data_IF_720770815036
#
_entry.id   IF_720770815036
#
_cell.length_a   1.000
_cell.length_b   1.000
_cell.length_c   1.000
_cell.angle_alpha   90.00
_cell.angle_beta   90.00
_cell.angle_gamma   90.00
#
_symmetry.space_group_name_H-M   'P 1'
#
loop_
_entity.id
_entity.type
_entity.pdbx_description
1 polymer ?
#
# COMPACT_ATOMS: atom_id res chain seq x y z
N UNK A 1 -22.87 -19.34 5.73
CA UNK A 1 -21.58 -18.85 5.58
C UNK A 1 -20.86 -19.31 5.09
N UNK A 2 -20.08 -19.02 4.12
CA UNK A 2 -18.75 -19.47 3.32
C UNK A 2 -17.48 -19.97 4.82
N UNK A 3 -16.83 -20.69 4.23
CA UNK A 3 -15.85 -21.02 4.93
C UNK A 3 -14.76 -19.89 5.52
N UNK A 4 -14.66 -19.10 3.92
CA UNK A 4 -14.00 -18.24 4.00
C UNK A 4 -14.42 -17.08 5.12
N UNK A 5 -15.09 -16.87 5.16
CA UNK A 5 -16.21 -15.78 6.20
C UNK A 5 -15.46 -15.67 7.49
N UNK A 6 -14.97 -17.27 7.85
CA UNK A 6 -14.87 -17.43 9.17
C UNK A 6 -13.33 -16.81 8.89
N UNK A 7 -12.80 -16.89 8.43
CA UNK A 7 -10.98 -16.59 8.40
C UNK A 7 -10.81 -15.08 7.88
N UNK A 8 -11.98 -14.46 7.43
CA UNK A 8 -12.08 -13.07 7.31
C UNK A 8 -12.57 -12.73 8.40
N UNK A 9 -13.37 -13.06 9.27
CA UNK A 9 -13.87 -12.38 10.53
C UNK A 9 -12.89 -12.60 11.76
N UNK A 10 -11.99 -13.52 11.76
CA UNK A 10 -10.75 -14.06 12.49
C UNK A 10 -9.45 -13.41 12.45
N UNK A 11 -9.11 -12.95 10.93
CA UNK A 11 -8.28 -11.81 10.77
C UNK A 11 -8.81 -10.31 11.01
N UNK A 12 -10.22 -9.87 11.05
CA UNK A 12 -10.68 -8.66 11.18
C UNK A 12 -10.19 -8.83 13.07
N UNK A 13 -10.99 -9.86 13.38
CA UNK A 13 -10.88 -9.38 15.23
C UNK A 13 -9.06 -9.19 15.40
N UNK A 14 -8.31 -10.45 14.93
CA UNK A 14 -6.76 -10.20 15.39
C UNK A 14 -6.00 -8.89 14.52
N UNK A 15 -6.79 -8.23 13.73
CA UNK A 15 -5.86 -6.69 13.58
C UNK A 15 -6.79 -5.97 14.48
N UNK A 16 -7.94 -5.66 14.89
CA UNK A 16 -8.21 -4.96 15.82
C UNK A 16 -8.05 -5.28 17.10
N UNK A 17 -7.75 -6.59 17.90
CA UNK A 17 -6.87 -6.91 19.00
C UNK A 17 -5.47 -6.08 18.99
N UNK A 18 -4.72 -6.33 18.05
CA UNK A 18 -3.56 -5.75 17.89
C UNK A 18 -3.98 -4.34 17.84
N UNK A 19 -4.45 -3.73 16.79
CA UNK A 19 -4.79 -2.12 16.91
C UNK A 19 -5.06 -1.85 18.59
N UNK A 20 -5.78 -2.34 19.17
CA UNK A 20 -6.28 -1.97 20.84
C UNK A 20 -4.76 -2.10 21.56
N UNK A 21 -4.22 -3.03 21.37
CA UNK A 21 -3.32 -3.23 21.85
C UNK A 21 -1.34 -2.45 21.44
N UNK A 22 -1.69 -2.33 20.19
CA UNK A 22 -0.35 -0.85 19.69
C UNK A 22 -1.39 0.10 20.38
N UNK A 23 -2.46 0.81 20.54
CA UNK A 23 -3.22 2.08 20.70
C UNK A 23 -2.84 1.88 22.71
N UNK A 24 -2.68 1.38 23.13
CA UNK A 24 -2.87 0.89 24.88
C UNK A 24 -1.26 0.55 25.17
N UNK A 25 -0.92 0.06 24.86
CA UNK A 25 0.54 -0.74 25.25
C UNK A 25 1.51 -0.16 24.23
N UNK A 26 1.55 0.44 23.09
CA UNK A 26 2.64 0.68 21.91
C UNK A 26 3.39 -0.68 21.58
N UNK A 27 2.72 -1.82 21.59
CA UNK A 27 3.04 -3.03 21.37
C UNK A 27 2.19 -3.72 20.32
N UNK A 28 2.36 -4.69 19.69
CA UNK A 28 1.71 -6.01 19.22
C UNK A 28 2.30 -7.25 19.93
N UNK A 29 1.61 -8.07 20.58
CA UNK A 29 2.08 -9.56 20.94
C UNK A 29 2.25 -10.33 20.24
N UNK A 30 3.27 -10.64 20.31
CA UNK A 30 3.55 -12.05 20.11
C UNK A 30 2.94 -13.01 20.18
N UNK A 31 2.27 -13.39 20.96
CA UNK A 31 1.83 -14.23 21.19
C UNK A 31 0.16 -14.21 20.60
N UNK A 32 -0.30 -13.08 19.88
CA UNK A 32 -1.41 -12.71 18.85
C UNK A 32 -1.25 -12.76 17.50
N UNK A 33 0.38 -13.10 17.37
CA UNK A 33 0.35 -13.15 16.06
C UNK A 33 0.89 -14.43 15.96
N UNK A 34 1.45 -15.34 16.94
CA UNK A 34 1.69 -16.77 17.01
C UNK A 34 -0.09 -17.32 16.72
N UNK A 35 -1.05 -17.02 17.59
CA UNK A 35 -2.65 -17.54 17.55
C UNK A 35 -3.02 -17.12 16.06
N UNK A 36 -2.67 -15.99 15.54
CA UNK A 36 -3.20 -16.08 13.95
C UNK A 36 -2.29 -16.91 13.19
N UNK A 37 -1.55 -17.28 13.14
CA UNK A 37 -0.70 -18.19 12.19
C UNK A 37 -1.03 -19.88 12.89
N UNK A 38 -1.82 -20.23 13.70
CA UNK A 38 -1.91 -21.66 14.04
C UNK A 38 -3.42 -21.73 13.97
N UNK A 39 -3.80 -20.20 14.10
CA UNK A 39 -5.24 -20.32 12.99
C UNK A 39 -5.71 -20.37 11.45
N UNK A 40 -4.30 -20.13 11.06
CA UNK A 40 -4.69 -19.86 9.65
C UNK A 40 -4.19 -21.03 9.36
N UNK A 41 -3.31 -21.85 10.24
CA UNK A 41 -2.61 -23.52 9.39
C UNK A 41 -4.25 -24.32 9.82
N UNK A 42 -4.84 -24.11 10.73
CA UNK A 42 -5.65 -25.05 11.17
C UNK A 42 -6.90 -24.54 9.87
N UNK A 43 -7.11 -23.46 9.75
CA UNK A 43 -8.13 -23.07 9.01
C UNK A 43 -7.89 -23.77 7.40
N UNK A 44 -6.51 -23.54 7.03
CA UNK A 44 -6.22 -23.91 5.58
C UNK A 44 -6.19 -25.78 5.53
N UNK A 45 -6.28 -26.42 6.89
CA UNK A 45 -6.07 -27.68 7.11
C UNK A 45 -7.90 -28.09 6.88
N UNK A 46 -8.80 -27.25 7.15
CA UNK A 46 -10.10 -27.73 7.33
C UNK A 46 -10.04 -27.51 5.93
N UNK A 47 -10.10 -25.83 5.78
CA UNK A 47 -10.61 -25.97 4.29
C UNK A 47 -10.24 -26.45 2.72
N UNK A 48 -8.90 -27.69 3.11
CA UNK A 48 -8.58 -29.07 2.08
C UNK A 48 -9.25 -30.11 2.21
N UNK A 49 -9.52 -30.05 3.41
CA UNK A 49 -10.45 -31.21 3.98
C UNK A 49 -12.53 -30.97 3.30
N UNK A 50 -12.65 -29.88 3.51
CA UNK A 50 -13.92 -29.03 2.97
C UNK A 50 -14.21 -29.61 1.71
N UNK A 51 -13.02 -29.11 0.85
CA UNK A 51 -12.91 -28.65 -0.75
C UNK A 51 -12.69 -30.65 -1.01
N UNK A 52 -12.14 -31.46 -0.35
CA UNK A 52 -11.67 -32.58 -0.46
C UNK A 52 -13.38 -33.67 -0.27
N UNK A 53 -14.12 -32.99 0.55
CA UNK A 53 -15.51 -33.88 0.47
C UNK A 53 -16.76 -33.06 -0.32
N UNK A 54 -16.00 -32.28 -1.56
CA UNK A 54 -17.02 -31.54 -2.39
C UNK A 54 -17.68 -31.15 -2.39
N UNK A 55 -17.21 -29.83 -0.80
CA UNK A 55 -18.82 -28.81 -0.28
C UNK A 55 -18.01 -27.64 -1.33
N UNK A 56 -18.67 -27.12 -1.62
CA UNK A 56 -18.45 -25.22 -2.19
C UNK A 56 -17.38 -24.54 -1.20
N UNK A 57 -16.69 -24.05 -2.24
CA UNK A 57 -15.76 -22.65 -1.58
C UNK A 57 -15.46 -22.34 -2.68
N UNK A 58 -14.59 -21.37 -2.58
CA UNK A 58 -14.64 -19.70 -3.41
C UNK A 58 -13.64 -20.41 -4.16
N UNK A 59 -13.13 -21.72 -4.80
CA UNK A 59 -12.24 -22.23 -5.62
C UNK A 59 -12.95 -22.52 -6.56
N UNK A 60 -14.64 -23.04 -6.28
CA UNK A 60 -15.44 -23.19 -6.97
C UNK A 60 -16.38 -21.87 -8.02
N UNK A 61 -16.63 -20.66 -6.93
CA UNK A 61 -16.96 -19.43 -7.57
C UNK A 61 -15.76 -19.16 -8.38
N UNK A 62 -14.65 -18.81 -8.30
CA UNK A 62 -13.55 -18.54 -8.58
C UNK A 62 -12.23 -19.48 -9.05
N UNK A 63 -12.56 -19.92 -10.16
CA UNK A 63 -11.02 -20.92 -10.20
C UNK A 63 -9.92 -20.25 -11.08
N UNK A 64 -10.28 -19.31 -11.25
CA UNK A 64 -8.87 -18.82 -11.49
C UNK A 64 -7.58 -18.29 -10.38
N UNK A 65 -8.27 -18.45 -8.78
CA UNK A 65 -7.58 -18.20 -8.06
C UNK A 65 -6.73 -20.23 -7.74
N UNK A 66 -6.65 -20.70 -8.05
CA UNK A 66 -6.04 -22.42 -8.51
C UNK A 66 -5.49 -22.50 -10.05
N UNK A 67 -5.18 -21.40 -10.62
CA UNK A 67 -5.09 -21.87 -12.30
C UNK A 67 -2.96 -21.03 -12.00
N UNK A 68 -2.17 -22.00 -12.30
CA UNK A 68 -0.91 -21.73 -12.34
C UNK A 68 -0.51 -20.52 -13.54
N UNK A 69 0.88 -19.66 -13.23
CA UNK A 69 0.63 -18.95 -14.53
C UNK A 69 1.07 -19.62 -16.12
N UNK A 70 0.50 -19.35 -16.79
CA UNK A 70 0.59 -19.79 -18.37
C UNK A 70 -0.42 -20.45 -18.76
N UNK A 71 -1.71 -20.83 -17.51
CA UNK A 71 -2.76 -21.46 -18.20
C UNK A 71 -3.46 -20.63 -18.69
N UNK A 72 -4.60 -21.04 -20.14
CA UNK A 72 -5.68 -19.88 -20.42
C UNK A 72 -6.43 -19.48 -19.34
N UNK A 73 -6.49 -18.52 -18.90
CA UNK A 73 -7.71 -18.17 -18.25
C UNK A 73 -9.36 -18.17 -18.61
N UNK A 74 -10.38 -18.69 -18.09
CA UNK A 74 -11.69 -18.62 -18.27
C UNK A 74 -11.87 -17.51 -18.45
N UNK A 75 -12.94 -17.41 -19.50
CA UNK A 75 -13.70 -15.66 -19.32
C UNK A 75 -13.76 -15.17 -17.83
N UNK A 76 -14.12 -14.20 -17.69
CA UNK A 76 -14.06 -13.61 -16.70
C UNK A 76 -16.21 -13.86 -16.19
N UNK A 77 -16.61 -14.55 -15.03
CA UNK A 77 -17.84 -14.03 -15.32
C UNK A 77 -18.63 -13.32 -15.33
N UNK A 78 -18.83 -12.37 -16.18
CA UNK A 78 -19.37 -11.10 -16.24
C UNK A 78 -20.01 -10.92 -14.99
N UNK A 79 -20.40 -10.12 -13.91
CA UNK A 79 -21.11 -10.19 -13.16
C UNK A 79 -22.30 -8.61 -13.50
N UNK A 80 -22.91 -9.33 -13.77
CA UNK A 80 -24.24 -8.80 -14.44
C UNK A 80 -24.58 -6.84 -13.55
N UNK A 81 -23.82 -6.04 -13.98
CA UNK A 81 -23.90 -4.69 -12.79
C UNK A 81 -25.46 -4.20 -12.55
N UNK A 82 -25.93 -4.98 -12.64
CA UNK A 82 -27.61 -4.87 -12.29
C UNK A 82 -27.93 -5.66 -10.75
N UNK A 83 -27.37 -6.57 -10.98
CA UNK A 83 -27.29 -7.34 -9.54
C UNK A 83 -26.22 -6.15 -8.39
N UNK A 84 -25.11 -5.79 -8.51
CA UNK A 84 -24.52 -4.78 -7.97
C UNK A 84 -25.27 -3.78 -6.91
N UNK A 85 -25.83 -3.79 -7.87
CA UNK A 85 -26.46 -2.34 -7.61
C UNK A 85 -27.92 -2.17 -6.95
N UNK A 86 -28.54 -3.41 -6.61
CA UNK A 86 -29.77 -3.83 -6.04
C UNK A 86 -30.97 -3.05 -7.06
N UNK A 87 -30.99 -2.52 -8.50
CA UNK A 87 -31.36 -2.08 -9.64
C UNK A 87 -32.50 -3.22 -10.13
N UNK A 88 -33.65 -3.79 -9.41
CA UNK A 88 -34.82 -4.36 -9.88
C UNK A 88 -35.38 -3.53 -10.81
N UNK A 89 -34.76 -3.51 -11.89
CA UNK A 89 -35.60 -2.67 -13.08
C UNK A 89 -36.52 -3.98 -13.89
N UNK A 90 -37.55 -4.19 -13.49
CA UNK A 90 -38.84 -4.72 -14.05
C UNK A 90 -38.72 -4.67 -15.56
N UNK A 91 -38.39 -5.31 -16.12
CA UNK A 91 -38.16 -5.04 -17.75
C UNK A 91 -37.77 -6.50 -18.70
N UNK A 92 -37.38 -7.64 -17.99
CA UNK A 92 -37.16 -8.94 -19.31
C UNK A 92 -38.60 -8.65 -20.15
N UNK A 93 -38.25 -7.57 -21.01
CA UNK A 93 -38.87 -7.91 -22.04
C UNK A 93 -38.57 -9.66 -23.00
N UNK A 94 -39.15 -10.39 -22.52
CA UNK A 94 -39.26 -11.51 -23.06
C UNK A 94 -38.89 -11.00 -25.02
N UNK A 95 -37.16 -11.49 -25.57
CA UNK A 95 -36.93 -11.27 -26.82
C UNK A 95 -38.11 -12.17 -27.21
N UNK A 96 -38.76 -12.25 -28.25
CA UNK A 96 -39.79 -12.74 -28.92
C UNK A 96 -38.65 -13.97 -29.96
N UNK A 97 -38.85 -15.03 -29.84
CA UNK A 97 -37.61 -15.97 -30.39
C UNK A 97 -37.89 -16.18 -31.90
N UNK A 98 -39.35 -15.49 -32.55
CA UNK A 98 -39.77 -15.73 -34.19
C UNK A 98 -39.33 -14.54 -34.79
N UNK A 99 -38.36 -15.07 -35.61
CA UNK A 99 -37.78 -13.96 -37.12
C UNK A 99 -38.69 -13.75 -37.66
N UNK A 100 -39.05 -12.53 -37.47
CA UNK A 100 -39.32 -11.69 -38.99
C UNK A 100 -40.36 -12.42 -40.29
N UNK A 101 -40.86 -11.91 -40.68
CA UNK A 101 -41.43 -12.65 -42.25
C UNK A 101 -39.94 -12.19 -43.12
N UNK A 102 -38.69 -13.31 -43.51
CA UNK A 102 -37.83 -12.81 -44.40
C UNK A 102 -36.22 -13.02 -43.18
N UNK A 103 -36.22 -13.19 -41.86
CA UNK A 103 -35.03 -13.24 -41.28
C UNK A 103 -35.19 -15.47 -41.64
N UNK A 104 -33.61 -15.49 -41.98
CA UNK A 104 -33.69 -16.92 -41.67
C UNK A 104 -33.24 -17.02 -40.12
N UNK A 105 -33.94 -18.50 -39.57
CA UNK A 105 -33.11 -19.04 -38.23
C UNK A 105 -32.32 -18.65 -38.35
N UNK A 106 -31.51 -18.43 -36.70
CA UNK A 106 -30.10 -18.60 -36.69
C UNK A 106 -29.37 -19.53 -36.77
N UNK A 107 -29.14 -20.60 -37.51
CA UNK A 107 -28.07 -21.54 -37.34
C UNK A 107 -27.91 -21.88 -36.04
N UNK A 108 -28.47 -23.34 -35.62
CA UNK A 108 -27.95 -23.75 -34.52
C UNK A 108 -26.69 -23.32 -33.95
N UNK A 109 -26.67 -22.66 -33.16
CA UNK A 109 -25.51 -21.91 -32.16
C UNK A 109 -24.91 -23.13 -32.00
N UNK A 110 -23.56 -23.35 -32.24
CA UNK A 110 -22.76 -23.98 -31.77
C UNK A 110 -22.87 -23.91 -30.18
N UNK A 111 -23.61 -25.15 -29.79
CA UNK A 111 -23.36 -25.41 -28.42
C UNK A 111 -21.98 -25.47 -27.95
N UNK A 112 -21.40 -24.00 -27.72
CA UNK A 112 -20.73 -23.84 -27.13
C UNK A 112 -20.24 -24.66 -25.87
N UNK A 113 -20.04 -25.83 -26.34
CA UNK A 113 -18.88 -27.03 -25.25
C UNK A 113 -18.76 -26.49 -24.08
N UNK A 114 -19.68 -26.04 -23.08
CA UNK A 114 -18.82 -25.51 -22.13
C UNK A 114 -17.49 -26.56 -21.41
N UNK A 115 -16.49 -25.47 -22.28
CA UNK A 115 -14.82 -26.61 -22.39
C UNK A 115 -14.05 -26.85 -20.32
N UNK A 116 -14.49 -28.02 -20.00
CA UNK A 116 -15.04 -28.44 -18.40
C UNK A 116 -13.63 -27.92 -17.70
N UNK A 117 -14.32 -26.17 -17.13
CA UNK A 117 -13.13 -26.13 -16.98
C UNK A 117 -12.33 -26.46 -15.79
N UNK A 118 -10.75 -26.99 -15.73
CA UNK A 118 -9.89 -27.88 -15.13
C UNK A 118 -10.43 -27.68 -13.92
N UNK A 119 -10.91 -28.73 -13.40
CA UNK A 119 -11.75 -28.66 -11.67
C UNK A 119 -10.04 -27.87 -10.80
N UNK A 120 -10.30 -26.68 -10.18
CA UNK A 120 -9.47 -25.98 -9.60
C UNK A 120 -8.73 -27.20 -8.39
N UNK A 121 -7.17 -26.96 -8.15
CA UNK A 121 -6.60 -27.75 -7.59
C UNK A 121 -6.33 -27.37 -5.93
N UNK A 122 -7.25 -28.08 -5.06
CA UNK A 122 -6.54 -27.58 -3.86
C UNK A 122 -4.92 -27.36 -3.35
N UNK A 123 -4.17 -27.94 -4.12
CA UNK A 123 -2.85 -27.71 -3.83
C UNK A 123 -2.41 -26.63 -4.68
N UNK A 124 -2.60 -26.15 -6.04
CA UNK A 124 -2.02 -24.97 -6.29
C UNK A 124 -2.78 -23.98 -5.91
N UNK A 125 -4.48 -23.66 -5.36
CA UNK A 125 -4.21 -22.91 -4.22
C UNK A 125 -3.51 -22.48 -3.00
N UNK A 126 -2.86 -23.64 -2.17
CA UNK A 126 -2.46 -23.53 -1.00
C UNK A 126 -1.04 -23.29 -1.75
N UNK A 127 -0.09 -23.51 -2.70
CA UNK A 127 0.75 -22.64 -3.04
C UNK A 127 0.96 -21.30 -3.38
N UNK A 128 -0.91 -20.51 -3.92
CA UNK A 128 -0.48 -19.25 -3.96
C UNK A 128 -1.07 -18.64 -2.62
N UNK A 129 -1.50 -19.31 -1.53
CA UNK A 129 -1.62 -18.43 -0.46
C UNK A 129 -0.03 -18.52 0.14
N UNK A 130 0.45 -19.63 -0.10
CA UNK A 130 1.84 -19.26 0.82
C UNK A 130 3.10 -18.15 -0.14
N UNK A 131 2.42 -18.64 -1.06
CA UNK A 131 3.46 -17.42 -2.03
C UNK A 131 3.30 -16.27 -1.64
N UNK A 132 1.77 -15.94 -1.84
CA UNK A 132 1.44 -14.54 -1.13
C UNK A 132 2.12 -14.48 0.22
N UNK A 133 1.90 -15.36 1.38
CA UNK A 133 2.19 -14.99 2.27
C UNK A 133 3.99 -14.86 2.30
N UNK A 134 4.73 -15.48 1.97
CA UNK A 134 6.26 -15.12 1.55
C UNK A 134 6.63 -13.97 1.13
N UNK A 135 5.91 -13.60 0.13
CA UNK A 135 6.19 -12.54 -0.79
C UNK A 135 5.38 -11.22 0.75
N UNK A 136 4.09 -10.95 1.23
CA UNK A 136 4.17 -10.09 2.34
C UNK A 136 5.47 -10.12 3.33
N UNK A 137 5.66 -11.65 3.88
CA UNK A 137 6.72 -11.45 4.43
C UNK A 137 8.42 -10.97 4.70
N UNK A 138 8.53 -10.75 2.93
CA UNK A 138 9.49 -10.44 2.07
C UNK A 138 9.64 -9.02 2.13
N UNK A 139 8.27 -8.27 1.95
CA UNK A 139 8.11 -7.11 1.86
C UNK A 139 7.80 -6.59 3.18
N UNK A 140 7.10 -6.52 4.37
CA UNK A 140 7.19 -6.62 5.70
C UNK A 140 8.54 -6.57 6.18
N UNK A 141 9.20 -7.30 5.90
CA UNK A 141 10.57 -7.22 6.47
C UNK A 141 11.47 -6.10 5.46
N UNK A 142 11.43 -5.65 4.28
CA UNK A 142 11.93 -4.56 3.83
C UNK A 142 11.63 -2.99 4.22
N UNK A 143 9.99 -3.13 4.42
CA UNK A 143 9.74 -2.06 5.22
C UNK A 143 10.11 -2.10 6.85
N UNK A 144 10.26 -2.93 7.48
CA UNK A 144 11.27 -2.61 8.59
C UNK A 144 12.41 -2.37 8.68
N UNK A 145 13.21 -3.24 7.79
CA UNK A 145 14.84 -2.70 7.25
C UNK A 145 14.90 -1.23 6.68
N UNK A 146 14.09 -0.65 6.11
CA UNK A 146 13.79 0.65 5.65
C UNK A 146 13.65 2.01 6.70
N UNK A 147 13.14 1.21 8.26
CA UNK A 147 12.72 1.86 9.20
C UNK A 147 11.47 2.48 8.76
N UNK A 148 10.69 2.21 7.68
CA UNK A 148 9.00 2.61 7.53
C UNK A 148 7.95 1.97 8.56
N UNK A 149 8.39 0.74 9.26
CA UNK A 149 7.67 0.10 10.03
C UNK A 149 8.17 -0.31 11.07
N UNK A 150 7.45 -0.56 12.36
CA UNK A 150 7.86 -1.53 13.83
C UNK A 150 8.21 -2.79 13.16
N UNK A 151 8.47 -3.39 14.42
CA UNK A 151 8.57 -5.11 13.75
C UNK A 151 7.95 -5.41 13.90
N UNK A 152 6.86 -4.57 15.14
CA UNK A 152 5.32 -5.43 15.20
C UNK A 152 4.45 -5.49 13.90
N UNK A 153 4.30 -4.55 13.56
CA UNK A 153 3.65 -4.91 12.24
C UNK A 153 3.84 -5.02 11.28
N UNK A 154 5.33 -5.26 10.66
CA UNK A 154 5.64 -5.96 9.69
C UNK A 154 5.94 -7.42 9.76
N UNK A 155 5.59 -7.95 11.04
CA UNK A 155 5.53 -9.40 11.59
C UNK A 155 3.76 -9.93 11.51
N UNK A 156 2.78 -9.14 11.69
CA UNK A 156 1.37 -8.82 11.69
C UNK A 156 0.66 -8.98 9.92
N UNK A 157 1.33 -8.38 9.12
CA UNK A 157 1.00 -8.09 7.99
C UNK A 157 1.00 -8.84 7.19
N UNK A 158 2.14 -10.31 7.30
CA UNK A 158 2.14 -11.15 6.65
C UNK A 158 1.01 -12.57 7.26
N UNK A 159 0.85 -12.48 8.29
CA UNK A 159 -0.24 -13.09 9.37
C UNK A 159 -1.51 -12.49 9.09
N UNK A 160 -2.01 -11.80 8.54
CA UNK A 160 -3.22 -11.48 8.21
C UNK A 160 -3.16 -11.67 6.51
N UNK A 161 -2.73 -11.57 5.76
CA UNK A 161 -2.03 -11.88 4.15
C UNK A 161 -2.00 -13.30 4.27
N UNK A 162 -2.06 -14.39 5.27
CA UNK A 162 -2.13 -15.80 5.41
C UNK A 162 -3.37 -15.89 5.67
N UNK A 163 -4.04 -15.11 6.53
CA UNK A 163 -5.44 -15.48 7.20
C UNK A 163 -6.68 -14.63 6.42
N UNK A 164 -6.26 -14.00 5.37
CA UNK A 164 -7.51 -13.64 5.07
C UNK A 164 -7.25 -14.35 3.42
N UNK A 165 -8.53 -14.86 2.87
CA UNK A 165 -8.54 -15.93 2.04
C UNK A 165 -8.55 -15.14 0.61
N UNK A 166 -8.16 -15.89 -0.39
CA UNK A 166 -7.49 -15.20 -1.65
C UNK A 166 -8.44 -14.71 -2.60
N UNK A 167 -10.01 -15.29 -2.12
CA UNK A 167 -10.96 -14.81 -2.59
C UNK A 167 -11.56 -13.82 -2.10
N UNK A 168 -10.90 -13.20 -1.03
CA UNK A 168 -11.28 -11.95 -0.49
C UNK A 168 -10.45 -10.59 -1.64
N UNK A 169 -9.50 -11.08 -2.56
CA UNK A 169 -8.76 -10.08 -3.17
C UNK A 169 -9.17 -10.09 -4.71
N UNK A 170 -10.33 -9.88 -4.64
CA UNK A 170 -11.25 -9.97 -6.39
C UNK A 170 -10.73 -9.41 -7.04
N UNK A 171 -10.14 -7.67 -6.56
CA UNK A 171 -9.93 -6.71 -7.34
C UNK A 171 -8.28 -6.50 -7.70
N UNK A 172 -7.67 -7.51 -7.20
CA UNK A 172 -5.65 -7.26 -6.86
C UNK A 172 -5.42 -6.80 -8.18
N UNK A 173 -4.89 -5.51 -8.07
CA UNK A 173 -4.02 -5.16 -9.66
C UNK A 173 -3.20 -5.78 -9.95
N UNK A 174 -2.07 -6.52 -9.01
CA UNK A 174 -0.96 -7.26 -9.05
C UNK A 174 -1.48 -8.95 -8.45
N UNK A 175 -1.53 -10.19 -9.53
CA UNK A 175 -2.60 -11.34 -9.28
C UNK A 175 -1.65 -12.27 -8.49
N UNK A 176 -0.05 -11.75 -8.76
CA UNK A 176 0.87 -12.44 -8.28
C UNK A 176 0.83 -12.27 -6.47
N UNK A 177 0.34 -10.89 -6.04
CA UNK A 177 0.97 -10.49 -4.86
C UNK A 177 -0.70 -9.92 -4.33
N UNK A 178 -1.31 -10.25 -3.95
CA UNK A 178 -3.16 -10.44 -3.74
C UNK A 178 -3.02 -9.11 -2.79
N UNK A 179 -2.11 -9.76 -1.52
CA UNK A 179 -2.07 -8.89 -0.72
C UNK A 179 -1.64 -7.44 -0.84
N UNK A 180 -1.01 -6.80 -1.81
CA UNK A 180 -0.75 -5.34 -1.94
C UNK A 180 -1.78 -4.76 -1.81
N UNK A 181 -3.08 -5.21 -2.40
CA UNK A 181 -4.55 -4.36 -1.73
C UNK A 181 -4.65 -4.14 -0.40
N UNK A 182 -4.39 -5.56 0.48
CA UNK A 182 -4.15 -4.90 2.34
C UNK A 182 -3.16 -4.16 2.47
N UNK A 183 -2.27 -3.79 1.84
CA UNK A 183 -1.01 -3.27 2.31
C UNK A 183 -1.50 -1.44 1.47
N UNK A 184 -1.92 -1.41 0.18
CA UNK A 184 -2.26 -0.32 -0.15
C UNK A 184 -3.41 0.43 0.41
N UNK A 185 -4.56 -0.26 0.99
CA UNK A 185 -5.16 0.16 1.85
C UNK A 185 -4.78 0.63 3.34
N UNK A 186 -3.74 0.34 3.73
CA UNK A 186 -3.35 0.59 5.40
C UNK A 186 -2.43 2.02 5.11
N UNK A 187 -1.30 1.90 4.17
CA UNK A 187 -0.99 3.25 3.93
C UNK A 187 -2.25 4.35 3.49
N UNK A 188 -3.34 4.07 3.03
CA UNK A 188 -3.93 4.96 2.55
C UNK A 188 -5.19 5.28 3.79
N UNK A 189 -5.26 4.39 4.81
CA UNK A 189 -5.58 4.26 6.39
C UNK A 189 -4.67 5.34 7.00
N UNK A 190 -3.47 4.86 6.90
CA UNK A 190 -2.43 5.81 8.18
C UNK A 190 -2.61 7.41 7.23
N UNK A 191 -2.94 7.40 6.13
CA UNK A 191 -2.79 9.09 5.39
C UNK A 191 -4.26 9.85 6.01
N UNK A 192 -5.10 8.95 6.20
CA UNK A 192 -6.38 9.43 5.88
C UNK A 192 -6.42 9.66 7.99
N UNK A 193 -6.09 9.21 8.47
CA UNK A 193 -5.62 9.21 10.11
C UNK A 193 -4.87 10.52 10.35
N UNK A 194 -3.79 10.70 9.50
CA UNK A 194 -2.53 11.90 9.48
C UNK A 194 -3.56 13.18 8.89
N UNK A 195 -4.18 12.96 8.07
CA UNK A 195 -4.72 14.15 7.33
C UNK A 195 -6.11 14.70 8.38
N UNK A 196 -6.96 13.74 8.80
CA UNK A 196 -7.85 13.95 9.49
C UNK A 196 -7.44 14.79 11.08
N UNK A 197 -6.37 14.09 11.48
CA UNK A 197 -5.33 14.66 12.60
C UNK A 197 -5.11 16.57 12.22
N UNK A 198 -4.00 16.60 10.99
CA UNK A 198 -3.56 17.89 10.75
C UNK A 198 -5.03 18.69 10.31
N UNK A 199 -6.30 18.26 9.84
CA UNK A 199 -7.25 18.75 9.55
C UNK A 199 -7.74 19.15 11.31
N UNK A 200 -7.54 18.34 12.41
CA UNK A 200 -8.40 18.72 13.30
C UNK A 200 -7.82 19.81 14.22
N UNK A 201 -6.26 19.74 14.01
CA UNK A 201 -5.28 20.71 14.51
C UNK A 201 -5.54 22.29 14.01
N UNK A 202 -5.65 22.14 12.43
CA UNK A 202 -6.20 23.65 11.64
C UNK A 202 -7.34 24.07 12.49
N UNK A 203 -8.50 23.16 12.44
CA UNK A 203 -9.97 23.86 13.23
C UNK A 203 -9.63 24.21 14.43
N UNK A 204 -9.02 23.59 14.80
CA UNK A 204 -8.75 24.09 16.50
C UNK A 204 -7.57 25.22 16.58
N UNK A 205 -6.60 25.37 15.96
CA UNK A 205 -5.91 26.83 15.83
C UNK A 205 -6.98 28.20 15.27
N UNK A 206 -8.01 27.80 14.61
CA UNK A 206 -8.65 28.57 13.91
C UNK A 206 -10.10 29.08 15.41
N UNK A 207 -10.15 27.77 15.96
CA UNK A 207 -11.09 28.07 17.04
C UNK A 207 -10.39 28.42 18.65
N UNK A 208 -9.26 28.08 18.85
CA UNK A 208 -8.70 28.22 20.30
C UNK A 208 -7.35 28.54 20.34
N UNK A 209 -7.06 29.46 19.30
CA UNK A 209 -5.35 29.40 18.78
C UNK A 209 -4.68 29.38 20.23
N UNK A 210 -3.90 28.24 20.57
CA UNK A 210 -2.92 28.06 21.33
C UNK A 210 -0.86 28.80 20.80
N UNK A 211 -0.28 29.07 21.86
CA UNK A 211 0.64 29.61 21.50
C UNK A 211 1.85 28.34 20.63
N UNK A 212 1.53 27.24 21.07
CA UNK A 212 2.40 26.33 20.52
C UNK A 212 2.04 26.08 19.13
N UNK A 213 0.56 26.03 19.34
CA UNK A 213 -0.13 25.03 17.85
C UNK A 213 0.45 26.47 17.06
N UNK A 214 -0.24 27.71 17.12
CA UNK A 214 0.60 29.42 16.16
C UNK A 214 1.93 28.98 15.86
N UNK A 215 3.22 28.89 16.28
CA UNK A 215 4.33 28.41 16.15
C UNK A 215 4.85 27.50 15.25
N UNK A 216 4.30 26.15 15.60
CA UNK A 216 4.09 24.66 14.90
C UNK A 216 3.59 25.56 13.04
N UNK A 217 2.85 25.97 13.65
CA UNK A 217 2.11 26.40 11.94
C UNK A 217 2.54 27.53 11.35
N UNK A 218 3.71 28.37 12.52
CA UNK A 218 4.41 28.84 11.52
C UNK A 218 5.64 28.30 11.14
N UNK A 219 6.35 27.28 11.96
CA UNK A 219 6.99 26.58 11.10
C UNK A 219 7.09 25.46 10.15
N UNK A 220 5.70 25.04 10.18
CA UNK A 220 5.11 24.41 9.19
C UNK A 220 5.17 25.26 7.79
N UNK A 221 5.01 26.07 7.55
CA UNK A 221 4.53 27.11 6.49
C UNK A 221 6.25 27.76 6.23
N UNK A 222 7.12 27.99 7.02
CA UNK A 222 8.33 28.15 6.48
C UNK A 222 9.27 26.63 6.49
N UNK A 223 8.74 25.71 6.51
CA UNK A 223 9.32 24.70 5.76
C UNK A 223 8.29 24.36 4.46
N UNK A 224 7.46 24.44 4.32
CA UNK A 224 6.38 24.37 3.32
C UNK A 224 7.15 25.25 2.20
N UNK A 225 7.34 26.26 2.45
CA UNK A 225 8.27 27.29 1.63
C UNK A 225 9.67 26.87 0.91
N UNK A 226 10.14 26.63 1.88
CA UNK A 226 11.59 26.27 1.55
C UNK A 226 11.84 24.96 0.80
N UNK A 227 10.94 24.35 1.02
CA UNK A 227 11.15 22.72 0.50
C UNK A 227 10.12 22.81 -0.61
N UNK A 228 9.17 23.77 -1.41
CA UNK A 228 8.05 23.84 -2.54
C UNK A 228 9.09 23.59 -3.74
N UNK A 229 10.67 24.16 -3.74
CA UNK A 229 11.12 23.92 -5.36
C UNK A 229 11.85 22.35 -5.30
N UNK A 230 11.74 21.44 -4.20
CA UNK A 230 12.04 20.31 -4.06
C UNK A 230 11.15 19.85 -4.03
N UNK A 231 9.66 19.62 -4.02
CA UNK A 231 8.83 19.16 -4.34
C UNK A 231 8.34 19.59 -5.66
N UNK A 232 8.57 20.21 -6.14
CA UNK A 232 8.31 20.38 -7.79
C UNK A 232 9.24 19.90 -8.63
N UNK A 233 10.84 19.66 -8.09
CA UNK A 233 11.04 18.71 -8.91
C UNK A 233 11.24 17.80 -9.10
N UNK A 234 10.75 17.23 -7.64
CA UNK A 234 9.93 15.64 -7.16
C UNK A 234 9.07 14.88 -7.96
N UNK A 235 8.19 15.87 -8.07
CA UNK A 235 6.75 15.50 -8.65
C UNK A 235 7.12 15.85 -10.09
N UNK A 236 8.01 16.66 -10.83
CA UNK A 236 8.24 16.66 -12.43
C UNK A 236 9.22 15.38 -12.25
N UNK A 237 10.14 15.30 -11.59
CA UNK A 237 10.93 14.04 -11.96
C UNK A 237 10.19 12.56 -11.98
N UNK A 238 9.25 12.27 -10.77
CA UNK A 238 8.49 11.03 -10.90
C UNK A 238 7.16 11.42 -12.38
N UNK A 239 7.00 12.55 -12.83
CA UNK A 239 5.69 12.61 -14.03
C UNK A 239 6.82 11.81 -15.50
N UNK A 240 7.79 12.91 -15.39
CA UNK A 240 8.88 11.87 -16.89
C UNK A 240 9.26 10.52 -16.25
N UNK A 241 9.73 10.05 -15.23
CA UNK A 241 10.01 8.61 -15.01
C UNK A 241 8.78 7.98 -15.24
N UNK A 242 8.02 7.89 -15.01
CA UNK A 242 6.17 7.34 -15.62
C UNK A 242 6.35 7.59 -16.95
N UNK A 243 5.92 8.59 -18.03
CA UNK A 243 6.16 9.12 -18.86
C UNK A 243 7.58 7.82 -20.12
N UNK A 244 8.43 8.45 -19.20
CA UNK A 244 9.72 7.16 -19.88
C UNK A 244 9.05 5.90 -19.32
N UNK A 245 8.99 5.24 -18.66
CA UNK A 245 8.52 3.93 -17.98
C UNK A 245 7.32 3.72 -19.06
N UNK A 246 6.34 4.30 -19.54
CA UNK A 246 4.92 4.40 -20.53
C UNK A 246 5.72 4.30 -22.01
N UNK A 247 6.60 5.12 -22.32
CA UNK A 247 7.06 5.27 -23.76
C UNK A 247 7.65 3.84 -23.47
N UNK A 248 9.11 3.67 -23.14
CA UNK A 248 10.13 2.79 -22.78
C UNK A 248 9.53 1.40 -22.69
N UNK A 249 8.05 1.26 -22.54
CA UNK A 249 7.41 -0.30 -21.94
C UNK A 249 6.44 -0.11 -23.78
N UNK A 250 6.26 0.51 -24.47
CA UNK A 250 5.29 0.94 -25.52
C UNK A 250 7.23 0.13 -26.81
N UNK A 251 8.36 0.71 -26.74
CA UNK A 251 8.81 0.58 -27.34
C UNK A 251 9.84 -0.99 -27.63
N UNK A 252 9.52 -1.44 -25.79
CA UNK A 252 10.35 -2.75 -25.34
C UNK A 252 8.81 -3.65 -26.04
N UNK A 253 7.70 -3.06 -26.01
CA UNK A 253 6.50 -4.03 -25.87
C UNK A 253 6.41 -5.04 -27.39
N UNK A 254 7.03 -3.72 -28.67
CA UNK A 254 6.93 -4.18 -29.55
C UNK A 254 8.58 -5.06 -29.14
N UNK A 255 9.27 -4.52 -29.21
CA UNK A 255 10.63 -5.38 -29.21
C UNK A 255 10.39 -6.94 -28.49
N UNK A 256 10.35 -6.67 -27.59
CA UNK A 256 9.74 -8.09 -26.62
C UNK A 256 8.56 -9.13 -27.01
N UNK A 257 7.56 -8.33 -27.66
CA UNK A 257 6.65 -8.87 -28.58
C UNK A 257 7.11 -9.73 -29.58
N UNK A 258 8.32 -8.95 -30.64
CA UNK A 258 9.13 -9.92 -31.43
C UNK A 258 10.00 -11.22 -30.86
N UNK A 259 10.79 -11.15 -29.74
CA UNK A 259 11.98 -12.06 -29.04
C UNK A 259 11.23 -12.90 -28.40
N UNK A 260 10.38 -12.50 -27.31
CA UNK A 260 9.72 -13.23 -26.13
C UNK A 260 8.57 -12.92 -26.19
N UNK A 261 7.73 -14.25 -25.95
CA UNK A 261 6.10 -14.63 -25.70
C UNK A 261 5.90 -14.00 -24.07
N UNK A 262 6.89 -13.45 -23.17
CA UNK A 262 6.67 -12.64 -21.88
C UNK A 262 5.97 -11.04 -21.91
N UNK A 263 4.66 -11.39 -22.20
CA UNK A 263 3.95 -10.20 -22.52
C UNK A 263 3.47 -9.45 -21.29
N UNK A 264 3.69 -9.76 -20.15
CA UNK A 264 3.45 -9.94 -18.71
C UNK A 264 4.39 -8.52 -18.42
N UNK A 265 3.36 -7.73 -17.87
CA UNK A 265 3.67 -6.33 -18.33
C UNK A 265 4.08 -5.89 -16.53
N UNK A 266 3.93 -6.82 -15.24
CA UNK A 266 4.86 -6.30 -14.13
C UNK A 266 6.11 -6.50 -14.27
N UNK A 267 6.71 -7.26 -14.82
CA UNK A 267 8.02 -7.16 -14.83
C UNK A 267 9.44 -6.08 -15.77
N UNK A 268 8.26 -5.46 -16.66
CA UNK A 268 8.78 -4.12 -17.08
C UNK A 268 8.96 -3.14 -15.88
N UNK A 269 7.70 -3.04 -15.60
CA UNK A 269 7.44 -2.08 -14.16
C UNK A 269 8.62 -2.55 -13.15
N UNK A 270 8.85 -3.92 -12.69
CA UNK A 270 9.62 -3.82 -11.77
C UNK A 270 11.26 -3.46 -12.12
N UNK A 271 12.01 -3.73 -13.33
CA UNK A 271 12.72 -3.25 -14.00
C UNK A 271 13.11 -1.81 -13.89
N UNK A 272 12.06 -1.41 -14.45
CA UNK A 272 12.23 0.18 -14.50
C UNK A 272 12.01 0.88 -13.11
N UNK A 273 11.63 0.59 -12.25
CA UNK A 273 11.21 0.34 -10.57
C UNK A 273 13.30 0.79 -10.06
N UNK A 274 13.67 -0.09 -10.59
CA UNK A 274 15.63 -0.06 -10.66
C UNK A 274 16.26 0.82 -11.08
N UNK A 275 15.90 1.42 -11.86
CA UNK A 275 16.49 2.59 -12.94
C UNK A 275 15.74 3.63 -12.63
N UNK A 276 14.99 3.83 -12.41
CA UNK A 276 14.21 4.76 -11.36
C UNK A 276 15.65 5.91 -10.22
N UNK A 277 16.01 5.41 -9.43
CA UNK A 277 16.54 5.64 -7.94
C UNK A 277 18.05 5.89 -8.36
N UNK A 278 18.31 5.60 -9.59
CA UNK A 278 19.82 6.22 -9.93
C UNK A 278 19.48 7.32 -11.10
N UNK A 279 18.45 6.98 -11.96
CA UNK A 279 17.63 8.23 -13.01
C UNK A 279 17.38 9.12 -12.47
N UNK A 280 16.52 9.67 -11.03
CA UNK A 280 15.76 10.51 -9.94
C UNK A 280 17.11 11.05 -9.52
N UNK A 281 18.04 10.62 -8.71
CA UNK A 281 19.08 10.94 -8.50
C UNK A 281 20.05 12.00 -9.23
N UNK A 282 20.44 11.80 -11.05
CA UNK A 282 20.85 11.83 -12.04
C UNK A 282 20.28 13.20 -12.58
N UNK A 283 18.78 13.09 -12.43
CA UNK A 283 18.05 14.45 -13.01
C UNK A 283 18.47 15.75 -11.47
N UNK A 284 18.83 15.33 -10.86
CA UNK A 284 19.13 16.58 -9.63
C UNK A 284 20.15 17.14 -10.49
N UNK A 285 20.66 16.73 -11.44
CA UNK A 285 22.05 17.62 -11.97
C UNK A 285 21.08 18.67 -13.04
N UNK A 286 21.38 20.20 -13.17
CA UNK A 286 20.36 21.17 -14.04
C UNK A 286 21.31 20.41 -15.83
N UNK A 287 21.94 19.98 -15.65
CA UNK A 287 22.40 19.93 -17.26
C UNK A 287 21.73 18.29 -17.76
N UNK A 288 21.46 17.49 -17.02
CA UNK A 288 20.21 16.02 -17.14
C UNK A 288 18.84 16.43 -17.14
N UNK A 289 18.50 16.89 -16.05
CA UNK A 289 16.88 17.60 -15.86
C UNK A 289 16.51 18.25 -16.60
N UNK A 290 17.23 19.66 -17.14
CA UNK A 290 17.05 20.36 -18.01
C UNK A 290 16.24 19.45 -19.32
N UNK A 291 17.04 19.04 -20.06
CA UNK A 291 16.80 18.22 -21.41
C UNK A 291 15.45 16.87 -21.36
N UNK A 292 15.63 17.05 -20.35
CA UNK A 292 14.85 15.39 -19.42
C UNK A 292 13.17 16.58 -19.64
N UNK A 293 13.31 17.64 -19.07
CA UNK A 293 11.87 18.41 -18.71
C UNK A 293 11.74 18.99 -20.20
N UNK A 294 12.30 19.29 -20.95
CA UNK A 294 12.00 19.46 -22.12
C UNK A 294 11.13 18.54 -23.18
N UNK A 295 11.94 17.17 -22.85
CA UNK A 295 11.86 16.27 -23.74
C UNK A 295 10.40 15.43 -23.32
N UNK A 296 10.25 15.79 -22.06
CA UNK A 296 8.81 15.62 -21.34
C UNK A 296 7.77 16.46 -21.91
N UNK A 297 7.56 17.85 -21.63
CA UNK A 297 7.01 18.54 -22.00
C UNK A 297 6.99 18.40 -23.84
N UNK A 298 7.65 18.35 -24.15
CA UNK A 298 7.56 18.02 -25.76
C UNK A 298 6.72 16.88 -26.30
N UNK A 299 6.99 15.77 -25.72
CA UNK A 299 6.11 14.47 -25.27
C UNK A 299 4.64 15.21 -25.34
N UNK A 300 4.38 15.75 -24.05
CA UNK A 300 2.77 15.81 -23.87
C UNK A 300 2.06 16.98 -24.90
N UNK A 301 2.89 17.89 -25.13
CA UNK A 301 2.58 18.75 -26.51
C UNK A 301 2.15 17.50 -27.62
N UNK A 302 3.46 16.60 -28.21
CA UNK A 302 2.71 15.94 -29.42
C UNK A 302 1.62 15.13 -29.27
N UNK A 303 1.40 14.56 -27.84
CA UNK A 303 0.40 13.70 -27.50
C UNK A 303 -0.82 14.33 -27.37
N UNK A 304 -1.14 15.75 -27.11
CA UNK A 304 -2.36 16.41 -27.34
C UNK A 304 -2.38 16.94 -28.31
N UNK A 305 -1.65 16.71 -29.45
CA UNK A 305 -2.28 16.92 -30.70
C UNK A 305 -2.23 15.81 -31.58
N UNK A 306 -1.48 14.74 -31.19
CA UNK A 306 -1.45 13.27 -32.15
C UNK A 306 -2.07 12.20 -30.99
N UNK A 307 -3.74 12.49 -30.67
CA UNK A 307 -4.22 11.60 -29.90
C UNK A 307 -4.69 10.01 -30.34
N UNK A 308 -3.83 8.78 -29.52
CA UNK A 308 -4.42 7.62 -29.88
C UNK A 308 -5.23 6.71 -28.94
N UNK A 309 -6.02 5.95 -29.11
CA UNK A 309 -6.30 5.06 -27.82
C UNK A 309 -5.58 4.74 -26.55
N UNK A 310 -4.13 4.84 -27.25
CA UNK A 310 -2.80 4.44 -25.89
C UNK A 310 -2.46 5.70 -25.44
N UNK A 311 -2.44 6.79 -26.26
CA UNK A 311 -2.19 8.27 -25.24
C UNK A 311 -2.87 9.24 -25.49
N UNK A 312 -3.41 9.30 -25.06
CA UNK A 312 -4.95 10.46 -25.01
C UNK A 312 -4.12 11.24 -23.32
N UNK A 313 -4.67 12.73 -23.62
CA UNK A 313 -3.97 13.74 -22.94
C UNK A 313 -4.74 12.82 -21.04
N UNK A 314 -5.98 12.17 -21.46
CA UNK A 314 -6.75 11.77 -20.35
C UNK A 314 -6.20 10.87 -19.40
N UNK A 315 -5.31 10.22 -20.00
CA UNK A 315 -4.72 8.97 -19.36
C UNK A 315 -3.58 9.69 -18.81
N UNK A 316 -2.53 10.40 -19.29
CA UNK A 316 -1.58 11.57 -18.85
C UNK A 316 -1.72 11.75 -17.68
N UNK A 317 -3.32 12.98 -17.82
CA UNK A 317 -3.50 13.52 -16.63
C UNK A 317 -4.22 12.67 -15.50
N UNK A 318 -5.00 11.62 -15.86
CA UNK A 318 -5.23 10.96 -14.54
C UNK A 318 -4.26 9.88 -14.21
N UNK A 319 -3.18 9.74 -14.75
CA UNK A 319 -1.40 8.92 -13.93
C UNK A 319 -1.03 10.46 -13.64
N UNK A 320 -0.81 11.70 -13.75
CA UNK A 320 -0.58 12.56 -13.42
C UNK A 320 -1.06 12.87 -11.98
N UNK A 321 -2.70 13.00 -11.96
CA UNK A 321 -3.34 13.04 -11.07
C UNK A 321 -2.96 12.41 -9.65
N UNK A 322 -2.49 11.08 -10.05
CA UNK A 322 -2.23 10.05 -9.07
C UNK A 322 -0.97 10.27 -8.37
N UNK A 323 -0.10 10.76 -9.58
CA UNK A 323 1.53 10.86 -8.71
C UNK A 323 0.89 12.93 -8.14
N UNK A 324 0.05 13.49 -8.52
CA UNK A 324 -0.11 14.35 -7.43
C UNK A 324 -0.77 13.94 -6.05
N UNK A 325 -0.93 12.92 -5.99
CA UNK A 325 -1.62 12.51 -4.60
C UNK A 325 -0.84 11.96 -4.12
N UNK A 326 0.18 11.06 -4.40
CA UNK A 326 1.24 10.74 -4.19
C UNK A 326 2.79 11.87 -3.57
N UNK A 327 3.09 12.29 -4.37
CA UNK A 327 3.67 13.86 -3.69
C UNK A 327 2.81 14.33 -2.53
N UNK A 328 1.45 14.27 -2.53
CA UNK A 328 0.60 15.24 -1.70
C UNK A 328 0.98 14.32 -0.40
N UNK A 329 0.99 12.67 -0.41
CA UNK A 329 1.01 12.25 0.63
C UNK A 329 2.06 12.12 0.97
N UNK A 330 3.51 11.98 0.39
CA UNK A 330 4.91 12.32 0.91
C UNK A 330 5.03 13.98 1.72
N UNK A 331 4.38 14.77 1.08
CA UNK A 331 3.89 16.28 1.34
C UNK A 331 3.79 16.16 2.96
N UNK A 332 2.35 16.06 2.82
CA UNK A 332 1.59 15.85 4.14
C UNK A 332 2.27 14.83 5.50
N UNK A 333 3.07 13.71 4.95
CA UNK A 333 3.69 12.71 5.69
C UNK A 333 5.09 13.37 6.35
N UNK A 334 5.66 14.20 5.43
CA UNK A 334 7.19 14.85 5.93
C UNK A 334 6.91 16.23 7.07
N UNK A 335 5.90 16.49 6.21
CA UNK A 335 5.11 17.92 7.23
C UNK A 335 4.98 17.84 8.29
N UNK A 336 4.28 16.37 8.90
CA UNK A 336 3.90 15.77 10.10
C UNK A 336 4.75 15.29 10.81
N UNK A 337 5.84 14.73 10.25
CA UNK A 337 6.86 14.28 10.73
C UNK A 337 8.05 14.71 11.46
N UNK A 338 8.10 16.18 10.63
CA UNK A 338 9.04 17.32 10.93
C UNK A 338 8.97 18.38 11.25
N UNK A 339 7.56 18.45 11.74
CA UNK A 339 6.44 19.66 12.14
C UNK A 339 5.62 18.93 13.56
N UNK A 340 4.81 18.13 13.37
CA UNK A 340 4.40 18.01 14.52
C UNK A 340 4.15 16.97 15.14
N UNK A 341 5.53 15.90 14.61
CA UNK A 341 5.53 14.69 15.65
C UNK A 341 6.38 14.71 16.93
N UNK A 342 6.77 16.00 16.88
CA UNK A 342 7.72 16.46 18.77
C UNK A 342 6.70 16.65 19.80
N UNK A 343 7.02 15.77 20.84
CA UNK A 343 6.61 16.24 21.45
C UNK A 343 7.74 16.33 23.09
N UNK A 344 7.51 17.64 23.50
CA UNK A 344 8.54 17.85 24.60
C UNK A 344 8.42 16.41 26.30
N UNK A 345 9.43 16.00 26.06
CA UNK A 345 9.65 15.15 27.38
C UNK A 345 10.75 15.60 28.67
N UNK A 346 10.51 15.46 30.10
CA UNK A 346 11.28 15.71 31.09
C UNK A 346 12.63 14.78 30.51
N UNK A 347 13.70 14.99 31.06
CA UNK A 347 14.67 13.97 31.03
C UNK A 347 14.33 13.06 31.97
N UNK A 348 13.86 12.82 32.85
CA UNK A 348 13.40 11.96 34.54
C UNK A 348 12.52 11.29 33.61
N UNK A 349 11.25 11.84 32.86
CA UNK A 349 10.26 11.36 32.47
C UNK A 349 10.78 10.46 31.20
N UNK A 350 12.02 10.57 30.28
CA UNK A 350 12.45 9.47 29.63
C UNK A 350 12.14 7.81 29.14
N UNK A 351 11.65 7.57 29.08
CA UNK A 351 11.40 5.93 29.17
C UNK A 351 12.25 4.79 28.03
N UNK A 352 12.31 4.00 28.76
CA UNK A 352 12.69 2.87 27.22
C UNK A 352 11.68 2.74 25.95
N UNK A 353 12.21 2.60 24.84
CA UNK A 353 11.35 2.95 23.98
C UNK A 353 10.71 4.17 23.42
N UNK A 354 11.19 5.22 24.06
CA UNK A 354 10.89 6.47 23.32
C UNK A 354 11.82 6.74 22.24
N UNK A 355 10.84 7.04 20.87
CA UNK A 355 12.39 7.56 19.54
C UNK A 355 12.59 8.81 19.89
N UNK A 356 13.75 8.70 19.92
CA UNK A 356 14.44 10.28 19.44
C UNK A 356 13.79 11.18 18.66
N UNK A 357 13.48 12.57 18.26
CA UNK A 357 13.15 13.41 17.82
C UNK A 357 14.16 13.97 17.17
N UNK A 358 14.28 13.75 15.54
CA UNK A 358 15.21 14.77 14.82
C UNK A 358 15.92 15.50 15.21
N UNK A 359 14.91 16.74 15.77
CA UNK A 359 15.56 17.70 16.67
C UNK A 359 16.53 17.71 17.72
N UNK A 360 16.01 16.58 18.73
CA UNK A 360 17.26 15.99 19.73
C UNK A 360 18.49 15.19 18.65
N UNK A 361 18.32 14.58 17.70
CA UNK A 361 19.37 14.00 16.82
C UNK A 361 20.20 15.25 16.55
N UNK A 362 20.01 16.17 16.65
CA UNK A 362 20.66 17.18 15.47
C UNK A 362 21.78 17.75 16.81
N UNK A 363 20.80 18.07 18.03
CA UNK A 363 21.80 18.45 19.36
C UNK A 363 22.99 17.23 19.45
N UNK A 364 22.60 16.19 19.32
CA UNK A 364 23.16 15.03 19.97
C UNK A 364 24.17 14.93 18.91
N UNK A 365 24.52 15.46 17.78
CA UNK A 365 25.71 15.24 16.79
C UNK A 365 26.51 16.05 16.67
N UNK A 366 26.05 17.40 17.83
CA UNK A 366 27.58 18.23 18.88
C UNK A 366 28.59 16.86 19.09
N UNK A 367 28.18 16.33 19.71
CA UNK A 367 28.93 14.69 20.24
C UNK A 367 28.88 13.57 18.95
N UNK A 368 29.69 13.60 18.30
CA UNK A 368 30.07 12.35 17.72
C UNK A 368 30.34 11.44 18.66
N UNK A 369 31.33 11.44 19.52
CA UNK A 369 31.62 9.97 19.76
C UNK A 369 30.45 9.87 20.96
N UNK A 370 29.42 10.24 21.54
CA UNK A 370 28.52 10.01 22.31
C UNK A 370 27.44 8.89 21.59
N UNK A 371 27.36 9.12 19.98
CA UNK A 371 26.64 8.81 19.12
C UNK A 371 27.36 7.33 18.57
N UNK A 372 28.67 7.63 18.00
CA UNK A 372 28.96 6.01 17.80
C UNK A 372 29.42 4.76 18.75
N UNK A 373 30.21 5.60 19.82
CA UNK A 373 30.79 4.65 20.65
C UNK A 373 29.68 4.70 22.05
N UNK A 374 28.77 5.37 22.46
CA UNK A 374 28.28 4.87 23.73
C UNK A 374 26.75 4.47 23.68
N UNK A 375 25.91 5.18 22.41
CA UNK A 375 24.75 5.20 22.48
C UNK A 375 24.15 4.07 21.85
N UNK A 376 25.27 3.88 20.62
CA UNK A 376 25.40 2.85 19.76
C UNK A 376 23.92 2.94 18.90
N UNK A 377 23.72 1.93 18.00
CA UNK A 377 22.89 2.22 17.07
C UNK A 377 21.29 3.03 17.39
N UNK A 378 20.73 4.08 16.79
CA UNK A 378 19.12 4.10 17.61
C UNK A 378 18.47 3.36 16.12
N UNK A 379 17.54 2.36 16.95
CA UNK A 379 16.51 2.33 15.76
C UNK A 379 15.22 2.40 15.89
N UNK A 380 13.93 2.19 14.80
CA UNK A 380 12.82 2.24 14.85
C UNK A 380 12.02 1.33 16.32
N UNK A 381 12.60 0.68 17.31
CA UNK A 381 11.94 0.35 18.26
C UNK A 381 12.63 1.55 19.49
N UNK A 382 12.84 2.32 19.37
CA UNK A 382 13.59 3.39 20.41
C UNK A 382 14.17 2.97 20.90
N UNK A 383 14.64 3.72 21.98
CA UNK A 383 15.87 3.84 23.25
C UNK A 383 15.69 2.24 23.82
N UNK A 384 16.55 1.80 24.27
CA UNK A 384 16.99 0.81 25.05
C UNK A 384 17.22 1.14 26.59
N UNK A 385 17.28 0.85 27.17
CA UNK A 385 17.09 0.86 28.92
C UNK A 385 18.41 1.71 28.94
N UNK A 386 19.24 0.98 29.22
CA UNK A 386 20.84 1.62 28.69
C UNK A 386 21.07 2.74 28.38
N UNK A 387 20.65 2.59 26.91
CA UNK A 387 20.96 3.85 26.64
C UNK A 387 20.00 5.09 26.82
N UNK A 388 18.68 5.25 27.33
CA UNK A 388 17.93 6.19 28.41
C UNK A 388 19.00 7.13 29.49
N UNK A 389 19.79 5.97 30.22
CA UNK A 389 20.40 6.22 31.15
C UNK A 389 21.67 6.57 30.76
N UNK A 390 22.38 6.42 29.67
CA UNK A 390 23.58 7.50 28.91
C UNK A 390 23.03 8.71 28.86
N UNK A 391 22.00 8.79 27.45
CA UNK A 391 21.55 9.96 27.48
C UNK A 391 21.09 10.78 28.41
N UNK A 392 20.18 10.86 29.74
CA UNK A 392 20.44 11.22 30.66
C UNK A 392 21.00 11.89 30.79
N UNK A 393 22.66 11.31 31.58
CA UNK A 393 23.45 12.21 32.09
C UNK A 393 24.10 12.69 31.11
N UNK A 394 24.27 12.10 30.21
CA UNK A 394 24.64 13.48 28.51
C UNK A 394 24.55 14.65 29.00
N UNK A 395 22.85 14.37 29.23
CA UNK A 395 22.15 15.16 28.74
C UNK A 395 21.99 16.67 29.92
N UNK A 396 22.26 16.24 31.14
CA UNK A 396 22.56 16.97 32.26
C UNK A 396 23.93 17.44 32.48
N UNK A 397 24.88 16.66 31.87
CA UNK A 397 26.01 17.13 32.32
C UNK A 397 26.51 18.29 31.50
N UNK A 398 25.94 18.31 29.92
CA UNK A 398 25.99 19.40 29.13
C UNK A 398 25.32 20.28 29.44
N UNK A 399 24.38 20.25 30.19
CA UNK A 399 23.37 21.59 30.58
C UNK A 399 22.46 22.06 29.54
N UNK A 400 21.98 20.62 28.37
CA UNK A 400 21.00 21.04 27.61
C UNK A 400 19.41 21.58 27.74
N UNK A 401 18.98 21.58 28.90
CA UNK A 401 18.08 22.61 29.65
C UNK A 401 17.09 20.86 30.37
N UNK A 402 15.73 21.23 30.54
CA UNK A 402 15.14 20.07 31.87
C UNK A 402 14.30 19.55 30.43
N UNK A 403 14.19 19.55 29.34
CA UNK A 403 13.06 19.30 28.19
C UNK A 403 13.95 18.13 26.76
N UNK A 404 13.83 16.95 26.76
CA UNK A 404 13.89 15.81 25.33
C UNK A 404 12.92 16.01 24.36
N UNK A 405 13.60 16.77 23.34
CA UNK A 405 12.08 16.01 22.07
C UNK A 405 12.15 14.51 21.68
N UNK A 406 11.14 14.20 21.68
CA UNK A 406 10.81 12.36 21.26
C UNK A 406 9.26 12.63 20.21
N UNK A 407 9.91 11.19 19.46
CA UNK A 407 9.07 11.70 18.31
C UNK A 407 7.76 10.61 18.86
N UNK A 408 6.27 11.27 18.49
CA UNK A 408 5.55 10.45 18.64
C UNK A 408 5.42 9.33 17.19
N UNK A 409 5.23 7.95 18.55
CA UNK A 409 5.23 6.88 17.21
C UNK A 409 3.74 6.64 16.91
N UNK A 410 3.78 6.62 15.52
CA UNK A 410 2.24 7.11 15.09
C UNK A 410 1.55 5.51 14.72
N UNK A 411 0.85 5.31 15.79
CA UNK A 411 0.39 3.84 15.78
C UNK A 411 0.17 3.16 14.64
N UNK A 412 0.61 2.43 13.86
CA UNK A 412 0.40 1.57 12.45
C UNK A 412 -0.60 0.68 12.99
N UNK A 413 -0.92 -0.04 14.17
CA UNK A 413 -1.71 -1.07 14.20
C UNK A 413 -3.52 -1.00 14.02
N UNK A 414 -3.93 0.04 14.45
CA UNK A 414 -4.84 1.06 13.63
C UNK A 414 -5.44 1.05 12.46
N UNK A 415 -4.32 1.55 11.67
CA UNK A 415 -4.65 1.50 10.56
C UNK A 415 -4.61 0.06 9.63
N UNK A 416 -3.59 -0.67 9.91
CA UNK A 416 -3.86 -2.44 9.12
C UNK A 416 -5.01 -2.77 9.51
N UNK A 417 -5.61 -2.32 10.43
CA UNK A 417 -7.34 -2.92 11.19
C UNK A 417 -7.35 -1.88 9.95
N UNK A 418 -7.87 -0.84 9.77
CA UNK A 418 -9.06 -0.32 8.83
C UNK A 418 -8.63 -0.98 7.32
N UNK A 419 -7.26 -1.04 6.91
CA UNK A 419 -6.87 -1.85 5.68
C UNK A 419 -7.14 -2.99 5.73
N UNK A 420 -7.30 -3.68 6.68
CA UNK A 420 -7.79 -5.55 6.79
C UNK A 420 -9.04 -5.15 6.16
N UNK A 421 -10.14 -4.23 7.06
CA UNK A 421 -11.36 -4.65 7.58
C UNK A 421 -11.68 -3.71 5.75
N UNK A 422 -11.35 -2.97 5.23
CA UNK A 422 -11.38 -2.02 3.90
C UNK A 422 -11.05 -3.56 2.76
N UNK A 423 -10.43 -3.97 3.08
CA UNK A 423 -9.55 -5.12 2.09
C UNK A 423 -11.16 -6.43 1.70
N UNK A 424 -11.53 -6.69 3.22
CA UNK A 424 -12.48 -7.83 3.20
C UNK A 424 -14.08 -7.42 2.52
N UNK A 425 -14.33 -5.74 2.88
CA UNK A 425 -14.94 -5.45 2.84
C UNK A 425 -15.29 -4.91 1.27
N UNK A 426 -14.37 -4.37 0.51
CA UNK A 426 -14.79 -4.16 -0.62
C UNK A 426 -14.21 -5.25 -1.57
N UNK A 427 -13.50 -5.98 -1.32
CA UNK A 427 -12.79 -7.10 -2.29
C UNK A 427 -11.64 -6.50 -2.47
N UNK A 428 -11.33 -4.88 -2.58
CA UNK A 428 -10.17 -4.41 -3.32
C UNK A 428 -9.63 -3.12 -2.94
N UNK A 429 -9.41 -2.26 -3.63
CA UNK A 429 -8.56 -1.02 -3.52
C UNK A 429 -9.84 0.13 -2.91
N UNK A 430 -9.77 0.88 -1.74
CA UNK A 430 -10.19 1.29 -1.42
C UNK A 430 -10.73 3.05 -2.23
N UNK A 431 -10.03 3.08 -3.64
CA UNK A 431 -10.18 3.91 -4.73
C UNK A 431 -10.23 3.11 -5.61
N UNK A 432 -11.26 3.01 -6.45
CA UNK A 432 -11.56 2.02 -7.60
C UNK A 432 -11.72 3.21 -8.35
N UNK A 433 -10.72 3.40 -9.67
CA UNK A 433 -10.91 4.14 -10.73
C UNK A 433 -11.20 2.96 -11.66
N UNK A 434 -12.15 2.99 -12.55
CA UNK A 434 -13.15 2.50 -13.63
C UNK A 434 -12.39 2.73 -14.48
#
# INVERSE_FOLDING_TARGET
MTIELIASIAAILLAGYCAVTDMLWGKIFNKAIVAGLLFATVWLTVYGLFYHFGKHTALHDYPELAIWYGEKMPAPKTIDSNILFGAHLEGKKEQSIMPGPGEEWPDEKTEEVEEIAPTPSYWAYLVRVLGNFLLSFVIGFVLWWFGMWAAGDAKLFPVLALMIPLGAYTNAFWPFFPSYVLLFNTFLAVMAILATELVIRFIRQLIRPTAEEAQAWKTAWEWVKTNVPTMIIGFIGIVFLFLIIKTLRMLTRDLLAAYTHITDSPLVYLLLFFVFFPLAKAMRRPWIGIPIAVITVGFIVWVAFNPTPEYNLEVILQVGALMLVLVGFYMVYNLYLNVFDFHPVKIWDLKPKMVLARKTLETLKEDQDLLKTKLGPLGPDGLAAEQVEILRRWWIDRNKGPHLWVSRTIPFGPALFIGTLATIILGGYIFRTY
#
